data_IF_506032977872
#
_entry.id   IF_506032977872
#
_cell.length_a   1.000
_cell.length_b   1.000
_cell.length_c   1.000
_cell.angle_alpha   90.00
_cell.angle_beta   90.00
_cell.angle_gamma   90.00
#
_symmetry.space_group_name_H-M   'P 1'
#
loop_
_entity.id
_entity.type
_entity.pdbx_description
1 polymer ?
#
# COMPACT_ATOMS: atom_id res chain seq x y z
N UNK A 1 1.26 2.47 -46.00
CA UNK A 1 1.83 1.54 -45.21
C UNK A 1 1.74 1.83 -43.64
N UNK A 2 1.09 0.64 -43.57
CA UNK A 2 0.23 0.57 -42.23
C UNK A 2 0.69 -0.15 -41.08
N UNK A 3 1.29 1.17 -40.39
CA UNK A 3 2.24 0.53 -39.04
C UNK A 3 1.46 -0.45 -38.36
N UNK A 4 1.99 -1.78 -37.96
CA UNK A 4 1.09 -2.49 -37.03
C UNK A 4 2.12 -2.15 -35.73
N UNK A 5 1.64 -1.89 -34.71
CA UNK A 5 2.48 -1.87 -33.39
C UNK A 5 2.41 -3.38 -32.61
N UNK A 6 2.48 -4.16 -31.92
CA UNK A 6 2.67 -5.54 -32.13
C UNK A 6 1.66 -5.67 -30.57
N UNK A 7 0.42 -6.21 -30.98
CA UNK A 7 -0.76 -6.55 -29.89
C UNK A 7 -0.01 -7.15 -28.61
N UNK A 8 0.70 -8.22 -29.15
CA UNK A 8 1.45 -9.13 -28.25
C UNK A 8 2.52 -8.54 -27.43
N UNK A 9 3.25 -7.72 -27.20
CA UNK A 9 4.22 -6.99 -26.07
C UNK A 9 3.31 -6.62 -24.87
N UNK A 10 2.42 -6.06 -24.97
CA UNK A 10 1.42 -5.63 -24.18
C UNK A 10 0.67 -6.27 -23.51
N UNK A 11 0.09 -7.71 -24.10
CA UNK A 11 -0.40 -8.54 -23.59
C UNK A 11 0.23 -9.55 -22.75
N UNK A 12 1.78 -9.95 -23.05
CA UNK A 12 2.40 -10.37 -22.32
C UNK A 12 2.82 -9.81 -20.76
N UNK A 13 3.08 -8.71 -20.77
CA UNK A 13 3.16 -7.96 -19.93
C UNK A 13 2.14 -8.27 -18.80
N UNK A 14 1.10 -7.84 -19.45
CA UNK A 14 -0.30 -8.04 -18.46
C UNK A 14 -0.49 -9.53 -17.74
N UNK A 15 -0.04 -10.69 -18.53
CA UNK A 15 -0.14 -11.61 -17.94
C UNK A 15 0.84 -12.32 -17.51
N UNK A 16 2.19 -11.79 -17.11
CA UNK A 16 3.27 -11.87 -16.44
C UNK A 16 2.96 -11.12 -14.94
N UNK A 17 1.99 -10.02 -15.17
CA UNK A 17 2.04 -8.89 -13.87
C UNK A 17 0.45 -10.41 -13.09
N UNK A 18 -0.44 -10.62 -13.85
CA UNK A 18 -1.42 -11.51 -13.18
C UNK A 18 -1.27 -12.48 -12.62
N UNK A 19 -0.13 -13.18 -13.25
CA UNK A 19 0.76 -14.50 -12.73
C UNK A 19 1.82 -14.39 -11.63
N UNK A 20 2.13 -13.13 -11.65
CA UNK A 20 3.40 -12.91 -10.37
C UNK A 20 2.29 -12.35 -8.94
N UNK A 21 1.24 -11.50 -9.21
CA UNK A 21 0.06 -11.44 -8.53
C UNK A 21 -0.42 -12.52 -7.58
N UNK A 22 -1.12 -13.51 -8.90
CA UNK A 22 -1.59 -14.96 -8.34
C UNK A 22 -0.81 -15.47 -7.41
N UNK A 23 0.38 -15.75 -7.53
CA UNK A 23 1.46 -16.68 -6.95
C UNK A 23 1.99 -15.89 -5.49
N UNK A 24 2.45 -14.10 -5.72
CA UNK A 24 2.70 -13.91 -4.50
C UNK A 24 2.13 -13.71 -3.53
N UNK A 25 0.67 -13.19 -3.54
CA UNK A 25 0.06 -13.06 -3.01
C UNK A 25 -0.38 -14.01 -1.56
N UNK A 26 -0.40 -15.44 -2.39
CA UNK A 26 -0.88 -16.30 -1.44
C UNK A 26 -0.10 -16.77 -0.89
N UNK A 27 1.47 -16.78 -1.37
CA UNK A 27 2.61 -16.86 -0.89
C UNK A 27 2.65 -15.46 0.54
N UNK A 28 2.56 -15.08 0.36
CA UNK A 28 2.43 -13.61 1.59
C UNK A 28 1.64 -14.06 2.49
N UNK A 29 0.33 -14.03 1.78
CA UNK A 29 -0.96 -14.37 3.15
C UNK A 29 -0.58 -15.19 3.72
N UNK A 30 0.05 -16.61 3.48
CA UNK A 30 0.54 -17.67 4.11
C UNK A 30 1.12 -17.76 4.73
N UNK A 31 2.58 -17.07 5.33
CA UNK A 31 3.17 -16.58 5.70
C UNK A 31 2.75 -15.55 6.59
N UNK A 32 2.10 -14.97 6.32
CA UNK A 32 1.17 -13.96 7.54
C UNK A 32 0.55 -14.64 8.61
N UNK A 33 0.36 -15.75 8.07
CA UNK A 33 -1.00 -16.36 8.69
C UNK A 33 -0.20 -17.87 9.42
N UNK A 34 0.98 -18.02 8.58
CA UNK A 34 1.74 -19.48 9.46
C UNK A 34 2.35 -19.02 10.58
N UNK A 35 3.25 -17.99 10.66
CA UNK A 35 4.04 -17.91 12.17
C UNK A 35 4.44 -16.37 11.95
N UNK A 36 4.47 -16.11 13.57
CA UNK A 36 5.22 -14.42 13.65
C UNK A 36 6.52 -14.79 12.92
N UNK A 37 7.15 -15.36 12.85
CA UNK A 37 9.17 -15.57 12.35
C UNK A 37 8.93 -15.40 10.62
N UNK A 38 7.56 -15.81 10.46
CA UNK A 38 7.42 -15.84 8.95
C UNK A 38 7.25 -14.96 8.36
N UNK A 39 6.08 -13.91 9.17
CA UNK A 39 5.82 -12.73 8.44
C UNK A 39 6.97 -11.68 9.07
N UNK A 40 8.03 -11.98 9.88
CA UNK A 40 8.93 -11.40 10.41
C UNK A 40 9.93 -11.27 9.31
N UNK A 41 10.36 -12.30 8.41
CA UNK A 41 10.90 -12.40 7.62
C UNK A 41 10.59 -12.04 6.47
N UNK A 42 9.34 -12.08 5.93
CA UNK A 42 8.97 -11.36 4.87
C UNK A 42 8.85 -9.94 4.83
N UNK A 43 8.35 -9.42 6.33
CA UNK A 43 9.08 -7.74 6.44
C UNK A 43 10.09 -7.08 6.37
N UNK A 44 11.21 -8.74 7.00
CA UNK A 44 12.29 -7.82 7.07
C UNK A 44 12.81 -7.97 5.35
N UNK A 45 12.71 -8.71 4.41
CA UNK A 45 13.11 -8.82 2.66
C UNK A 45 12.20 -7.71 2.48
N UNK A 46 10.90 -7.08 2.50
CA UNK A 46 10.33 -6.29 2.19
C UNK A 46 11.38 -4.97 2.44
N UNK A 47 11.09 -4.37 3.43
CA UNK A 47 12.20 -3.40 4.15
C UNK A 47 13.18 -3.34 3.84
N UNK A 48 14.37 -4.08 3.17
CA UNK A 48 15.60 -4.43 2.48
C UNK A 48 15.85 -3.98 1.61
N UNK A 49 14.67 -4.65 0.16
CA UNK A 49 14.34 -4.34 -0.79
C UNK A 49 13.69 -3.22 -0.86
N UNK A 50 13.01 -2.06 -0.03
CA UNK A 50 12.33 -0.89 -0.02
C UNK A 50 13.73 0.10 -0.36
N UNK A 51 14.37 -0.13 0.97
CA UNK A 51 14.93 0.62 1.79
C UNK A 51 16.35 0.64 0.57
N UNK A 52 16.59 -0.60 -0.13
CA UNK A 52 17.81 -0.71 -1.36
C UNK A 52 17.18 0.35 -2.41
N UNK A 53 15.86 0.46 -3.06
CA UNK A 53 15.06 1.49 -4.05
C UNK A 53 15.35 2.90 -3.38
N UNK A 54 14.65 3.07 -2.08
CA UNK A 54 14.62 4.44 -1.80
C UNK A 54 16.25 4.89 -1.51
N UNK A 55 17.12 4.28 -1.19
CA UNK A 55 18.54 4.95 -1.44
C UNK A 55 18.88 5.04 -2.65
N UNK A 56 18.52 3.89 -3.60
CA UNK A 56 19.17 4.43 -5.18
C UNK A 56 18.19 5.57 -5.93
N UNK A 57 17.36 6.36 -5.13
CA UNK A 57 16.44 7.19 -5.16
C UNK A 57 17.55 8.36 -4.66
N UNK A 58 17.37 8.83 -3.93
CA UNK A 58 17.94 9.48 -2.75
C UNK A 58 19.52 10.10 -3.01
N UNK A 59 20.54 9.29 -3.51
CA UNK A 59 21.74 9.21 -3.58
C UNK A 59 22.28 10.39 -4.72
N UNK A 60 21.28 10.44 -5.37
CA UNK A 60 21.48 11.88 -6.46
C UNK A 60 21.15 12.97 -5.50
N UNK A 61 20.95 13.31 -4.43
CA UNK A 61 20.58 14.47 -4.03
C UNK A 61 21.52 14.65 -2.51
N UNK A 62 23.10 14.44 -2.96
CA UNK A 62 24.04 14.52 -1.40
C UNK A 62 23.40 15.85 -0.27
N UNK A 63 23.14 16.81 -1.21
CA UNK A 63 23.03 18.19 -0.43
C UNK A 63 21.65 17.55 0.24
N UNK A 64 20.88 17.02 0.38
CA UNK A 64 19.39 16.69 1.28
C UNK A 64 19.70 15.65 1.91
N UNK A 65 20.90 15.04 2.38
CA UNK A 65 21.44 13.66 2.27
C UNK A 65 20.66 13.02 3.96
N UNK A 66 20.94 13.97 5.09
CA UNK A 66 20.22 13.81 6.59
C UNK A 66 18.89 14.03 6.28
N UNK A 67 18.13 14.71 5.62
CA UNK A 67 16.49 14.71 5.81
C UNK A 67 15.59 13.60 4.62
N UNK A 68 16.46 13.19 3.42
CA UNK A 68 16.22 11.90 3.26
C UNK A 68 16.15 10.69 3.87
N UNK A 69 17.73 10.71 4.52
CA UNK A 69 17.65 9.47 5.82
C UNK A 69 16.72 9.82 6.48
N UNK A 70 16.21 10.71 7.15
CA UNK A 70 15.43 10.67 8.47
C UNK A 70 14.18 10.80 7.52
N UNK A 71 13.91 11.14 6.68
CA UNK A 71 12.41 10.76 5.77
C UNK A 71 11.92 8.90 5.65
N UNK A 72 13.42 8.93 5.59
CA UNK A 72 13.09 6.78 4.51
C UNK A 72 13.17 6.40 5.63
N UNK A 73 13.77 6.37 7.05
CA UNK A 73 13.40 6.14 8.55
C UNK A 73 12.21 6.00 9.24
N UNK A 74 11.45 7.48 8.55
CA UNK A 74 10.24 7.36 8.94
C UNK A 74 9.20 7.05 8.32
N UNK A 75 9.41 6.76 7.02
CA UNK A 75 8.59 6.29 6.03
C UNK A 75 8.39 4.79 5.96
N UNK A 76 9.72 4.40 6.29
CA UNK A 76 9.61 2.95 5.65
C UNK A 76 9.93 2.01 7.27
N UNK A 77 10.91 2.49 8.05
CA UNK A 77 11.37 1.86 9.21
C UNK A 77 10.49 1.91 10.18
N UNK A 78 9.85 3.15 10.72
CA UNK A 78 8.49 3.22 11.52
C UNK A 78 7.44 2.39 11.30
N UNK A 79 6.94 2.32 9.96
CA UNK A 79 5.75 1.87 9.57
C UNK A 79 6.20 0.21 9.81
N UNK A 80 6.68 -0.55 9.28
CA UNK A 80 7.46 -1.81 9.21
C UNK A 80 7.45 -2.66 10.30
N UNK A 81 8.18 -1.33 10.99
CA UNK A 81 8.22 -2.22 12.45
C UNK A 81 6.71 -2.17 13.47
N UNK A 82 6.26 -1.32 13.48
CA UNK A 82 4.80 -1.10 14.06
C UNK A 82 3.97 -2.35 13.85
N UNK A 83 3.97 -2.81 12.36
CA UNK A 83 3.82 -3.81 11.80
C UNK A 83 4.18 -5.00 11.83
N UNK A 84 5.28 -5.32 12.65
CA UNK A 84 5.85 -6.50 13.05
C UNK A 84 4.96 -6.22 14.44
N UNK A 85 5.11 -5.08 15.31
CA UNK A 85 4.43 -5.12 16.56
C UNK A 85 2.84 -5.67 16.65
N UNK A 86 1.80 -4.90 15.49
CA UNK A 86 0.82 -5.43 15.49
C UNK A 86 0.30 -6.92 14.94
N UNK A 87 1.40 -7.85 14.16
CA UNK A 87 1.26 -9.23 13.94
C UNK A 87 1.37 -9.90 15.34
N UNK A 88 2.33 -9.67 16.33
CA UNK A 88 2.49 -9.94 17.53
C UNK A 88 1.12 -9.97 18.73
N UNK A 89 0.74 -8.79 18.31
CA UNK A 89 -0.55 -8.58 19.27
C UNK A 89 -1.60 -9.78 19.16
N UNK A 90 -2.66 -10.18 20.47
CA UNK A 90 -4.00 -10.25 20.26
C UNK A 90 -4.48 -10.30 19.36
N UNK A 91 -5.27 -11.55 18.57
CA UNK A 91 -5.87 -11.06 17.57
C UNK A 91 -4.94 -10.30 16.19
N UNK A 92 -3.58 -10.33 16.13
CA UNK A 92 -2.91 -9.69 15.34
C UNK A 92 -2.85 -10.02 13.30
N UNK A 93 -2.86 -11.45 13.39
CA UNK A 93 -3.34 -11.95 12.51
C UNK A 93 -4.73 -11.29 11.48
N UNK A 94 -5.98 -11.03 12.80
CA UNK A 94 -6.82 -10.53 11.63
C UNK A 94 -6.78 -9.18 11.87
N UNK A 95 -5.86 -8.62 12.70
CA UNK A 95 -6.22 -7.37 12.30
C UNK A 95 -4.32 -7.07 11.11
N UNK A 96 -3.71 -7.71 10.77
CA UNK A 96 -3.29 -7.65 9.64
C UNK A 96 -4.02 -8.17 8.36
N UNK A 97 -5.08 -8.72 8.55
CA UNK A 97 -5.51 -9.30 7.17
C UNK A 97 -6.08 -8.40 6.94
N UNK A 98 -7.34 -7.41 7.88
CA UNK A 98 -7.94 -6.84 8.17
C UNK A 98 -7.67 -5.57 7.36
N UNK A 99 -6.85 -4.85 7.76
CA UNK A 99 -5.74 -4.15 7.09
C UNK A 99 -5.47 -4.31 5.63
N UNK A 100 -5.08 -5.45 5.09
CA UNK A 100 -4.49 -5.99 3.71
C UNK A 100 -5.79 -5.75 2.72
N UNK A 101 -6.84 -6.51 3.35
CA UNK A 101 -8.32 -6.50 2.77
C UNK A 101 -8.70 -5.30 2.24
N UNK A 102 -8.78 -4.47 3.44
CA UNK A 102 -9.33 -3.23 3.22
C UNK A 102 -8.48 -1.97 2.21
N UNK A 103 -7.02 -1.85 2.83
CA UNK A 103 -6.32 -1.24 1.76
C UNK A 103 -6.35 -1.51 0.05
N UNK A 104 -6.72 -2.85 -0.62
CA UNK A 104 -6.34 -3.31 -1.08
C UNK A 104 -7.75 -3.20 -1.81
N UNK A 105 -8.49 -3.36 -1.12
CA UNK A 105 -10.61 -3.16 -1.88
C UNK A 105 -10.25 -1.88 -2.16
N UNK A 106 -10.57 -0.12 -1.00
CA UNK A 106 -10.05 0.75 -0.84
C UNK A 106 -9.42 1.79 -2.33
N UNK A 107 -8.07 0.75 -2.74
CA UNK A 107 -7.37 1.42 -3.81
C UNK A 107 -8.28 0.96 -5.30
N UNK A 108 -8.70 0.00 -5.25
CA UNK A 108 -9.55 -1.17 -6.16
C UNK A 108 -10.55 0.23 -6.28
N UNK A 109 -11.73 0.49 -5.51
CA UNK A 109 -12.76 0.87 -5.51
C UNK A 109 -12.66 2.26 -5.80
N UNK A 110 -11.68 2.57 -5.06
CA UNK A 110 -11.30 4.36 -5.34
C UNK A 110 -11.10 4.51 -7.31
N UNK A 111 -10.41 3.68 -7.75
CA UNK A 111 -9.52 3.59 -9.06
C UNK A 111 -10.89 3.23 -10.19
N UNK A 112 -12.01 2.36 -9.80
CA UNK A 112 -13.35 1.81 -10.33
C UNK A 112 -14.17 2.93 -10.34
N UNK A 113 -14.66 3.73 -9.15
CA UNK A 113 -15.26 4.99 -8.84
C UNK A 113 -14.86 6.15 -9.68
N UNK A 114 -13.55 6.02 -9.31
CA UNK A 114 -12.77 7.37 -9.95
C UNK A 114 -12.85 7.36 -11.64
N UNK A 115 -12.66 5.85 -12.78
CA UNK A 115 -12.90 5.86 -13.66
C UNK A 115 -14.29 6.10 -14.36
N UNK A 116 -15.52 5.69 -13.36
CA UNK A 116 -16.80 5.44 -13.73
C UNK A 116 -17.53 6.93 -13.81
N UNK A 117 -16.95 7.70 -12.77
CA UNK A 117 -17.86 8.67 -12.28
C UNK A 117 -17.04 10.17 -12.14
N UNK A 118 -15.49 9.78 -12.63
CA UNK A 118 -14.58 10.97 -11.54
C UNK A 118 -14.53 12.41 -13.01
N UNK A 119 -14.60 13.38 -11.95
CA UNK A 119 -14.69 14.95 -13.20
C UNK A 119 -13.80 15.44 -12.77
N UNK A 120 -13.52 15.48 -10.86
CA UNK A 120 -12.65 16.48 -10.10
C UNK A 120 -11.40 15.73 -10.21
N UNK A 121 -10.21 16.20 -10.25
CA UNK A 121 -8.83 15.77 -10.06
C UNK A 121 -8.54 16.36 -9.25
N UNK A 122 -7.88 15.07 -7.91
CA UNK A 122 -7.17 15.08 -6.67
C UNK A 122 -6.14 15.74 -6.21
N UNK A 123 -5.40 15.43 -7.42
CA UNK A 123 -4.00 15.53 -7.29
C UNK A 123 -3.13 15.98 -9.09
N UNK A 124 -3.25 16.58 -9.57
CA UNK A 124 -3.42 16.33 -11.02
C UNK A 124 -1.59 16.77 -11.08
N UNK A 125 -0.83 17.44 -10.58
CA UNK A 125 0.39 17.10 -10.53
C UNK A 125 1.24 16.09 -10.04
N UNK A 126 0.50 15.47 -8.80
CA UNK A 126 1.40 14.15 -8.48
C UNK A 126 0.98 12.53 -9.31
N UNK A 127 -0.49 12.63 -9.45
CA UNK A 127 -1.49 11.71 -9.57
C UNK A 127 -2.57 12.30 -10.90
N UNK A 128 -2.64 12.28 -12.04
CA UNK A 128 -3.53 12.72 -12.72
C UNK A 128 -4.31 12.19 -13.21
N UNK A 129 -4.84 10.62 -12.91
CA UNK A 129 -5.69 9.69 -12.83
C UNK A 129 -6.59 10.04 -11.56
N UNK A 130 -5.95 10.43 -10.32
CA UNK A 130 -7.11 10.27 -9.01
C UNK A 130 -7.51 11.73 -9.21
N UNK A 131 -9.22 11.53 -8.54
CA UNK A 131 -10.08 12.04 -8.52
C UNK A 131 -10.65 12.11 -7.26
N UNK A 132 -11.30 13.33 -6.57
CA UNK A 132 -12.26 13.24 -5.76
C UNK A 132 -13.40 12.48 -5.63
N UNK A 133 -13.97 12.07 -6.80
CA UNK A 133 -15.01 11.18 -6.72
C UNK A 133 -14.79 9.58 -6.34
N UNK A 134 -13.59 9.42 -7.09
CA UNK A 134 -12.97 8.44 -6.25
C UNK A 134 -12.53 7.93 -5.21
N UNK A 135 -11.69 8.88 -4.67
CA UNK A 135 -11.69 9.29 -2.92
C UNK A 135 -12.45 8.78 -2.26
N UNK A 136 -13.93 9.67 -2.31
CA UNK A 136 -15.02 9.08 -1.31
C UNK A 136 -15.39 7.80 -1.87
N UNK A 137 -15.18 7.24 -3.43
CA UNK A 137 -15.96 5.97 -3.46
C UNK A 137 -15.31 4.64 -2.55
N UNK A 138 -13.28 5.59 -2.47
CA UNK A 138 -12.30 4.32 -1.94
C UNK A 138 -13.10 4.37 -0.66
N UNK A 139 -13.39 5.69 0.02
CA UNK A 139 -13.38 6.21 1.25
C UNK A 139 -14.76 5.10 2.14
N UNK A 140 -15.77 5.16 1.38
CA UNK A 140 -16.78 4.71 1.40
C UNK A 140 -17.17 3.54 1.64
N UNK A 141 -16.43 2.76 0.52
CA UNK A 141 -16.25 0.89 0.72
C UNK A 141 -15.22 0.85 1.92
N UNK A 142 -14.69 1.30 1.90
CA UNK A 142 -13.64 0.91 3.04
C UNK A 142 -13.77 1.26 4.29
N UNK A 143 -14.74 2.16 4.79
CA UNK A 143 -15.52 2.27 5.96
C UNK A 143 -16.61 1.13 6.43
N UNK A 144 -17.28 0.79 5.00
CA UNK A 144 -17.93 -0.92 4.99
C UNK A 144 -17.26 -1.89 5.57
N UNK A 145 -16.53 -2.64 4.46
CA UNK A 145 -15.48 -2.93 4.99
C UNK A 145 -15.11 -3.22 6.03
N UNK A 146 -14.40 -2.43 6.96
CA UNK A 146 -13.79 -2.64 8.13
C UNK A 146 -14.69 -3.24 9.04
N UNK A 147 -16.32 -3.08 8.50
CA UNK A 147 -17.05 -3.22 9.52
C UNK A 147 -17.40 -4.57 9.76
N UNK A 148 -17.93 -5.09 8.32
CA UNK A 148 -18.17 -6.43 7.97
C UNK A 148 -17.05 -7.14 8.07
N UNK A 149 -15.33 -6.81 8.11
CA UNK A 149 -14.55 -8.40 8.18
C UNK A 149 -13.89 -7.79 9.91
N UNK A 150 -14.65 -6.93 10.42
CA UNK A 150 -14.63 -6.73 12.02
C UNK A 150 -15.65 -8.10 12.51
N UNK A 151 -16.80 -8.06 11.63
CA UNK A 151 -17.91 -9.10 12.03
C UNK A 151 -17.49 -10.92 11.98
N UNK A 152 -16.70 -10.41 10.54
CA UNK A 152 -16.66 -11.71 10.08
C UNK A 152 -15.38 -12.55 10.57
N UNK A 153 -14.02 -11.60 11.70
CA UNK A 153 -13.74 -11.90 12.32
C UNK A 153 -13.37 -12.37 13.77
N UNK A 154 -14.80 -12.04 13.86
CA UNK A 154 -14.88 -11.83 15.44
C UNK A 154 -13.92 -10.69 16.31
N UNK A 155 -14.20 -9.83 15.88
CA UNK A 155 -13.43 -8.51 16.68
C UNK A 155 -14.90 -7.48 16.86
N UNK A 156 -14.41 -6.74 18.29
CA UNK A 156 -15.36 -6.01 18.73
C UNK A 156 -15.63 -5.00 17.90
N UNK A 157 -16.58 -4.38 17.92
CA UNK A 157 -17.19 -2.80 17.21
C UNK A 157 -16.99 -2.00 18.30
N UNK A 158 -15.83 -1.77 18.45
CA UNK A 158 -15.53 -0.63 19.62
C UNK A 158 -15.27 0.73 19.37
N UNK A 159 -15.61 1.87 19.81
CA UNK A 159 -14.75 2.97 19.56
C UNK A 159 -13.58 3.32 18.50
N UNK A 160 -12.86 2.21 18.73
CA UNK A 160 -11.44 2.45 18.16
C UNK A 160 -11.76 1.35 17.02
N UNK A 161 -12.73 0.21 16.23
CA UNK A 161 -12.91 0.26 15.36
C UNK A 161 -14.01 0.87 14.68
N UNK A 162 -14.30 1.73 14.99
CA UNK A 162 -14.97 3.06 13.95
C UNK A 162 -14.44 4.18 13.71
N UNK A 163 -13.24 4.28 14.67
CA UNK A 163 -12.19 5.34 13.99
C UNK A 163 -11.28 4.88 13.26
N UNK A 164 -10.93 3.41 13.26
CA UNK A 164 -10.37 2.45 12.35
C UNK A 164 -10.92 3.10 10.51
N UNK A 165 -12.38 1.70 10.53
CA UNK A 165 -13.08 2.29 9.32
C UNK A 165 -12.95 3.64 9.24
N UNK A 166 -12.84 4.87 9.82
CA UNK A 166 -12.64 6.05 8.84
C UNK A 166 -11.04 6.19 8.15
N UNK A 167 -10.22 6.27 9.31
CA UNK A 167 -8.83 6.19 9.62
C UNK A 167 -8.47 5.15 8.01
N UNK A 168 -8.41 3.87 7.97
CA UNK A 168 -7.52 3.29 7.40
C UNK A 168 -7.98 3.86 6.02
N UNK A 169 -9.10 3.42 5.37
CA UNK A 169 -9.08 3.84 4.24
C UNK A 169 -8.49 5.33 3.75
N UNK A 170 -8.75 6.60 4.08
CA UNK A 170 -7.94 7.56 3.99
C UNK A 170 -6.60 7.35 4.22
N UNK A 171 -6.26 6.43 4.89
CA UNK A 171 -4.84 6.14 5.13
C UNK A 171 -3.99 5.65 3.95
N UNK A 172 -4.97 4.17 3.59
CA UNK A 172 -4.46 3.73 1.86
C UNK A 172 -4.60 4.71 0.72
N UNK A 173 -5.53 5.45 0.41
CA UNK A 173 -5.56 6.45 -0.53
C UNK A 173 -4.60 7.93 -0.30
N UNK A 174 -3.99 8.08 0.52
CA UNK A 174 -2.87 9.21 1.21
C UNK A 174 -1.57 8.16 1.05
N UNK A 175 -1.35 7.29 1.13
CA UNK A 175 -0.24 6.70 1.38
C UNK A 175 0.42 6.77 -0.11
N UNK A 176 -0.61 6.14 -0.95
CA UNK A 176 -0.35 5.98 -2.47
C UNK A 176 0.51 7.59 -3.00
N UNK A 177 -0.76 8.50 -2.33
CA UNK A 177 -0.48 9.76 -3.05
C UNK A 177 1.12 10.39 -2.46
N UNK A 178 1.37 9.85 -0.90
CA UNK A 178 2.58 10.20 -0.78
C UNK A 178 3.69 9.43 -1.12
N UNK A 179 3.60 8.33 -1.73
CA UNK A 179 4.81 7.69 -2.59
C UNK A 179 4.68 8.38 -3.63
N UNK A 180 3.17 8.70 -5.17
CA UNK A 180 3.82 9.46 -5.47
C UNK A 180 4.41 10.55 -5.91
N UNK A 181 3.97 11.82 -4.53
CA UNK A 181 5.11 12.54 -4.05
C UNK A 181 6.64 12.64 -4.44
N UNK A 182 6.85 11.26 -3.13
CA UNK A 182 7.92 10.89 -3.26
C UNK A 182 8.68 10.79 -4.66
N UNK A 183 7.90 10.09 -5.86
CA UNK A 183 8.84 9.66 -7.25
C UNK A 183 8.68 10.84 -8.21
N UNK A 184 7.79 11.80 -7.70
CA UNK A 184 7.52 13.02 -8.26
C UNK A 184 9.09 14.19 -8.10
N UNK A 185 9.23 13.73 -6.87
CA UNK A 185 10.30 14.67 -5.83
C UNK A 185 11.78 14.41 -6.95
N UNK A 186 11.09 13.14 -6.98
CA UNK A 186 13.32 12.80 -7.90
C UNK A 186 13.12 12.24 -9.51
N UNK A 187 11.90 12.74 -10.01
CA UNK A 187 11.69 13.18 -11.26
C UNK A 187 11.30 11.32 -12.38
N UNK A 188 11.40 10.78 -11.29
CA UNK A 188 11.02 9.18 -11.30
C UNK A 188 9.21 9.04 -11.59
N UNK A 189 8.85 8.02 -12.44
CA UNK A 189 7.38 7.19 -11.87
C UNK A 189 7.00 6.40 -11.67
N UNK A 190 8.12 5.18 -11.40
CA UNK A 190 8.51 4.17 -10.99
C UNK A 190 9.46 3.98 -9.68
N UNK A 191 9.52 3.57 -8.73
CA UNK A 191 10.79 3.73 -7.93
C UNK A 191 11.55 2.44 -8.18
N UNK A 192 11.50 1.46 -8.94
CA UNK A 192 12.36 0.46 -9.61
C UNK A 192 12.36 -0.19 -10.34
N UNK A 193 13.19 -1.19 -10.95
CA UNK A 193 13.09 -1.84 -12.04
C UNK A 193 12.82 -4.04 -11.58
N UNK A 194 12.61 -3.73 -10.46
CA UNK A 194 12.85 -5.35 -9.40
C UNK A 194 11.82 -6.26 -10.34
N UNK A 195 10.57 -5.75 -10.54
CA UNK A 195 9.23 -6.46 -10.83
C UNK A 195 9.35 -6.08 -12.75
N UNK A 196 9.75 -7.25 -13.42
CA UNK A 196 9.78 -6.69 -15.08
C UNK A 196 7.97 -6.05 -15.17
N UNK A 197 8.21 -4.57 -15.61
CA UNK A 197 6.66 -4.27 -16.16
C UNK A 197 5.88 -3.68 -14.71
N UNK A 198 6.78 -3.77 -13.50
CA UNK A 198 6.34 -3.44 -12.54
C UNK A 198 6.25 -2.48 -11.61
N UNK A 199 7.25 -1.50 -11.59
CA UNK A 199 8.01 -0.65 -11.08
C UNK A 199 8.60 -1.64 -9.84
N UNK A 200 9.39 -1.08 -8.47
CA UNK A 200 9.41 -1.37 -7.76
C UNK A 200 8.71 -2.15 -6.31
N UNK A 201 9.40 -2.68 -5.70
CA UNK A 201 8.97 -3.31 -3.96
C UNK A 201 7.81 -1.56 -3.41
N UNK A 202 8.96 -0.57 -3.35
CA UNK A 202 8.01 0.76 -2.93
C UNK A 202 6.32 0.69 -3.81
N UNK A 203 6.75 0.91 -5.15
CA UNK A 203 5.17 0.65 -6.03
C UNK A 203 4.20 -0.51 -5.09
N UNK A 204 4.41 -1.37 -4.34
CA UNK A 204 3.65 -2.41 -4.10
C UNK A 204 3.12 -2.14 -2.92
N UNK A 205 4.03 -1.45 -1.90
CA UNK A 205 3.69 -1.92 -0.64
C UNK A 205 3.50 -0.43 0.43
N UNK A 206 3.00 0.87 -0.77
CA UNK A 206 3.00 2.16 -0.90
C UNK A 206 1.68 2.33 0.12
N UNK A 207 0.80 2.02 -0.11
CA UNK A 207 -0.67 2.14 0.82
C UNK A 207 -0.63 1.35 2.02
N UNK A 208 0.03 0.15 1.78
CA UNK A 208 0.15 -0.98 2.60
C UNK A 208 0.83 -0.25 4.16
N UNK A 209 2.01 0.41 3.82
CA UNK A 209 2.74 0.85 4.77
C UNK A 209 2.12 1.92 5.78
N UNK A 210 1.63 2.68 5.15
CA UNK A 210 0.72 3.71 5.54
C UNK A 210 -1.17 3.20 6.43
N UNK A 211 -1.42 2.55 5.72
CA UNK A 211 -2.62 1.33 6.82
C UNK A 211 -1.68 0.81 8.05
N UNK A 212 -1.14 -0.13 7.51
CA UNK A 212 -0.35 -0.81 8.71
C UNK A 212 -0.18 0.26 9.72
N UNK A 213 0.84 1.29 9.85
CA UNK A 213 0.88 2.15 10.70
C UNK A 213 -0.30 2.94 11.29
N UNK A 214 -1.04 3.12 10.76
CA UNK A 214 -2.51 3.51 10.93
C UNK A 214 -3.18 3.27 12.14
N UNK A 215 -3.48 1.41 11.46
CA UNK A 215 -4.23 0.41 12.26
C UNK A 215 -3.39 0.01 13.78
N UNK A 216 -1.85 -0.15 13.58
CA UNK A 216 -1.09 -0.07 14.52
C UNK A 216 -1.11 0.83 15.81
N UNK A 217 -1.56 1.98 15.56
CA UNK A 217 -1.57 3.58 16.08
C UNK A 217 -3.08 3.27 17.04
N UNK A 218 -3.78 3.08 16.38
CA UNK A 218 -5.26 2.66 16.93
C UNK A 218 -5.47 1.52 18.13
N UNK A 219 -4.81 0.43 17.54
CA UNK A 219 -4.72 -0.64 18.55
C UNK A 219 -3.82 -0.46 19.48
N UNK A 220 -2.39 0.42 19.64
CA UNK A 220 -1.85 0.87 20.82
C UNK A 220 -2.79 1.85 21.81
N UNK A 221 -3.06 2.77 21.27
CA UNK A 221 -4.35 4.07 21.93
C UNK A 221 -5.31 3.46 22.24
N UNK A 222 -6.01 2.48 22.33
CA UNK A 222 -7.36 1.68 22.80
C UNK A 222 -7.15 0.36 23.05
N UNK A 223 -5.97 -0.22 23.06
CA UNK A 223 -5.81 -1.93 23.73
C UNK A 223 -4.78 -1.88 24.50
#
# INVERSE_FOLDING_TARGET
MTSTTPRTFLDQNMRLRILTAVVAIPIALGLIIFSWATTALLIMALLAGATYEYVRLVQHEPSSMLNNVLFGVAYLGVPLIMALWLRHQPDGVKWFMLTLITTWVTDSMALFVGKAIGKHKLAPRISPKKTWEGFFGGVISGFVLVLVLALVFDLSIDGAMILLAVLLPIAAVLGDLLESKLKRRFNVKDSGTLFPGHGGILDRIDSVIATLLVTALVVILFR
#
